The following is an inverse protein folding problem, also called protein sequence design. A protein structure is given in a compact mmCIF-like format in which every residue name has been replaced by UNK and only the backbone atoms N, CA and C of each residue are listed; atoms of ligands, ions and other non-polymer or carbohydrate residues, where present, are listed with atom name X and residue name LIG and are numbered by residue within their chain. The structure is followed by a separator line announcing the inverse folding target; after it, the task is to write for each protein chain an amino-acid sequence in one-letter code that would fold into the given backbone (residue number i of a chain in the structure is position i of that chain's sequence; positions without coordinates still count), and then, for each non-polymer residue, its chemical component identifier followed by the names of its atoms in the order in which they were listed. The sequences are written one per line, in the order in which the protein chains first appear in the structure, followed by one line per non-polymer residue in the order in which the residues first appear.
data_IF_615276139017
#
_entry.id   IF_615276139017
#
_cell.length_a   1.000
_cell.length_b   1.000
_cell.length_c   1.000
_cell.angle_alpha   90.00
_cell.angle_beta   90.00
_cell.angle_gamma   90.00
#
_symmetry.space_group_name_H-M   'P 1'
#
loop_
_entity.id
_entity.type
_entity.pdbx_description
1 polymer ?
#
# COMPACT_ATOMS: atom_id res chain seq x y z
N UNK A 1 -7.47 4.03 -8.50
CA UNK A 1 -6.54 3.45 -7.16
C UNK A 1 -7.17 2.47 -6.57
N UNK A 2 -6.01 1.39 -6.30
CA UNK A 2 -5.93 -0.30 -6.15
C UNK A 2 -5.84 -0.06 -4.85
N UNK A 3 -5.08 0.53 -4.22
CA UNK A 3 -4.48 0.03 -2.81
C UNK A 3 -5.36 0.16 -1.66
N UNK A 4 -5.77 -0.73 -0.62
CA UNK A 4 -6.67 -0.83 0.04
C UNK A 4 -7.11 0.17 1.33
N UNK A 5 -5.54 0.12 1.58
CA UNK A 5 -5.52 0.86 3.10
C UNK A 5 -5.10 2.47 2.62
N UNK A 6 -5.25 2.78 1.55
CA UNK A 6 -5.30 4.69 1.43
C UNK A 6 -6.68 4.89 1.10
N UNK A 7 -6.69 6.35 1.48
CA UNK A 7 -7.84 6.95 1.84
C UNK A 7 -8.86 7.15 0.37
N UNK A 8 -8.00 7.31 -1.26
CA UNK A 8 -8.86 6.70 -2.55
C UNK A 8 -9.13 5.82 -2.43
N UNK A 9 -9.22 4.45 -2.26
CA UNK A 9 -9.45 3.46 -2.60
C UNK A 9 -10.72 3.43 -3.22
N UNK A 10 -10.13 2.76 -4.58
CA UNK A 10 -11.50 3.05 -5.59
C UNK A 10 -12.11 4.38 -6.02
N UNK A 11 -11.02 5.22 -6.11
CA UNK A 11 -11.60 6.33 -6.78
C UNK A 11 -10.62 6.39 -8.14
N UNK A 12 -11.03 6.86 -9.24
CA UNK A 12 -10.35 7.34 -10.44
C UNK A 12 -10.08 8.59 -10.53
N UNK A 13 -9.22 8.71 -10.91
CA UNK A 13 -8.43 10.20 -11.62
C UNK A 13 -7.65 9.90 -12.99
N UNK A 14 -7.75 11.63 -13.80
CA UNK A 14 -7.02 11.63 -15.24
C UNK A 14 -5.63 11.73 -14.72
N UNK A 15 -4.82 10.94 -15.32
CA UNK A 15 -3.27 10.62 -15.90
C UNK A 15 -3.09 11.57 -16.40
N UNK A 16 -2.10 12.37 -15.42
CA UNK A 16 -1.36 13.47 -16.19
C UNK A 16 -0.16 13.03 -16.87
N UNK A 17 0.33 12.38 -15.74
CA UNK A 17 1.87 12.37 -16.02
C UNK A 17 2.50 10.90 -15.50
N UNK A 18 3.10 9.88 -15.79
CA UNK A 18 3.66 8.75 -15.54
C UNK A 18 5.04 8.71 -15.52
N UNK A 19 5.54 9.33 -14.66
CA UNK A 19 7.04 8.81 -14.57
C UNK A 19 8.19 8.30 -13.61
N UNK A 20 9.25 8.13 -13.75
CA UNK A 20 10.32 7.25 -12.76
C UNK A 20 10.60 8.86 -11.61
N UNK A 21 10.53 8.47 -9.92
CA UNK A 21 11.04 9.46 -9.37
C UNK A 21 11.43 8.75 -8.41
N UNK A 22 12.60 9.43 -7.21
CA UNK A 22 13.40 8.79 -6.21
C UNK A 22 13.17 7.21 -6.82
N UNK A 23 13.25 6.66 -7.77
CA UNK A 23 13.79 4.98 -7.92
C UNK A 23 12.75 4.38 -7.82
N UNK A 24 10.98 4.97 -7.94
CA UNK A 24 9.79 4.55 -8.04
C UNK A 24 9.02 4.95 -9.10
N UNK A 25 8.34 4.11 -9.64
CA UNK A 25 7.16 5.02 -10.89
C UNK A 25 6.58 5.49 -9.90
N UNK A 26 5.69 6.61 -10.57
CA UNK A 26 5.06 7.52 -9.63
C UNK A 26 3.89 7.92 -10.87
N UNK A 27 2.78 8.33 -10.55
CA UNK A 27 1.77 8.90 -11.41
C UNK A 27 0.99 10.22 -10.49
N UNK A 28 0.98 10.89 -11.89
CA UNK A 28 0.33 12.34 -11.45
C UNK A 28 -0.94 13.09 -11.67
N UNK A 29 -1.39 13.51 -10.99
CA UNK A 29 -3.53 13.65 -11.29
C UNK A 29 -3.51 15.40 -10.58
N UNK A 30 -4.78 15.99 -10.76
CA UNK A 30 -5.41 16.97 -10.88
C UNK A 30 -6.03 16.52 -9.86
N UNK A 31 -6.11 16.49 -8.35
CA UNK A 31 -7.40 16.37 -7.36
C UNK A 31 -8.84 17.44 -7.31
N UNK A 32 -9.87 17.11 -6.83
CA UNK A 32 -11.10 17.87 -6.95
C UNK A 32 -11.06 19.24 -6.60
N UNK A 33 -9.78 19.42 -5.84
CA UNK A 33 -9.55 21.40 -5.34
C UNK A 33 -8.49 21.89 -6.58
N UNK A 34 -8.08 21.31 -7.32
CA UNK A 34 -7.16 21.73 -8.71
C UNK A 34 -5.69 21.94 -8.30
N UNK A 35 -5.31 21.13 -7.19
CA UNK A 35 -4.12 20.69 -6.65
C UNK A 35 -3.31 19.37 -7.40
N UNK A 36 -2.01 19.63 -7.64
CA UNK A 36 -1.22 18.44 -8.44
C UNK A 36 -0.74 17.49 -7.10
N UNK A 37 -1.57 16.01 -7.35
CA UNK A 37 -1.06 15.55 -6.52
C UNK A 37 -0.62 14.03 -7.44
N UNK A 38 0.92 13.30 -6.66
CA UNK A 38 1.23 11.85 -6.56
C UNK A 38 0.59 10.72 -5.97
N UNK A 39 0.95 9.87 -6.63
CA UNK A 39 0.91 8.36 -6.12
C UNK A 39 1.75 7.19 -6.29
N UNK A 40 2.39 6.65 -5.84
CA UNK A 40 3.31 5.53 -6.54
C UNK A 40 2.27 4.53 -7.85
N UNK A 41 2.93 4.71 -8.70
CA UNK A 41 2.35 3.62 -9.72
C UNK A 41 1.08 2.39 -9.82
N UNK A 42 2.42 1.63 -8.52
CA UNK A 42 2.16 0.23 -7.88
C UNK A 42 0.84 0.37 -6.81
N UNK A 43 0.23 1.80 -6.58
CA UNK A 43 -1.01 2.26 -6.03
C UNK A 43 -2.36 2.17 -7.21
N UNK A 44 -2.00 1.82 -8.43
CA UNK A 44 -3.12 2.02 -9.11
C UNK A 44 -2.74 0.88 -10.10
N UNK A 45 -4.23 0.95 -11.17
CA UNK A 45 -3.90 -0.22 -12.11
C UNK A 45 -3.07 0.20 -13.71
N UNK A 46 -2.35 1.00 -13.67
CA UNK A 46 -1.57 1.97 -14.33
C UNK A 46 -0.29 0.97 -14.85
N UNK A 47 0.09 0.33 -13.89
CA UNK A 47 1.20 -0.98 -14.00
C UNK A 47 0.33 -2.23 -13.88
N UNK A 48 1.30 -3.14 -14.07
CA UNK A 48 0.85 -4.37 -13.79
C UNK A 48 0.57 -5.03 -12.42
N UNK A 49 -0.06 -6.17 -12.21
CA UNK A 49 0.61 -5.96 -10.89
C UNK A 49 2.02 -6.83 -10.37
N UNK A 50 2.19 -6.54 -9.77
CA UNK A 50 3.79 -7.48 -9.48
C UNK A 50 3.51 -8.74 -9.31
N UNK A 51 4.67 -9.26 -10.12
CA UNK A 51 5.05 -10.59 -10.53
C UNK A 51 5.13 -11.47 -9.07
N UNK A 52 5.95 -10.95 -7.76
CA UNK A 52 5.78 -12.03 -6.87
C UNK A 52 4.55 -11.86 -6.31
N UNK A 53 3.68 -10.38 -6.01
CA UNK A 53 2.38 -10.39 -5.39
C UNK A 53 1.47 -11.40 -6.56
N UNK A 54 1.41 -11.38 -7.49
CA UNK A 54 0.71 -12.65 -8.45
C UNK A 54 0.65 -13.63 -8.06
N UNK A 55 2.43 -13.96 -7.96
CA UNK A 55 2.88 -15.96 -7.43
C UNK A 55 2.69 -16.20 -6.10
N UNK A 56 2.68 -15.56 -5.23
CA UNK A 56 1.97 -15.54 -4.17
C UNK A 56 1.30 -15.38 -3.79
N UNK A 57 -0.18 -15.40 -4.40
CA UNK A 57 -1.41 -15.72 -3.95
C UNK A 57 -1.44 -15.22 -2.53
N UNK A 58 -1.34 -14.39 -2.41
CA UNK A 58 -1.68 -13.82 -0.35
C UNK A 58 -1.03 -14.81 0.20
N UNK A 59 0.21 -15.58 -0.09
CA UNK A 59 1.12 -16.16 0.94
C UNK A 59 2.16 -15.19 1.18
N UNK A 60 2.84 -14.93 2.37
CA UNK A 60 3.94 -14.56 2.57
C UNK A 60 4.08 -15.02 4.05
N UNK A 61 5.39 -14.92 4.12
CA UNK A 61 6.18 -15.39 5.64
C UNK A 61 5.55 -13.63 6.19
N UNK A 62 5.00 -13.64 7.32
CA UNK A 62 4.53 -12.10 8.20
C UNK A 62 3.81 -11.53 7.54
N UNK A 63 2.40 -12.00 7.13
CA UNK A 63 1.39 -10.92 6.52
C UNK A 63 0.88 -10.33 7.96
N UNK A 64 0.28 -8.54 7.40
CA UNK A 64 0.26 -8.00 8.40
C UNK A 64 -0.77 -8.60 9.60
N UNK A 65 -1.64 -9.44 9.55
CA UNK A 65 -2.68 -9.87 10.31
C UNK A 65 -2.00 -11.14 11.41
N UNK A 66 -0.87 -11.76 10.98
CA UNK A 66 0.11 -12.36 11.49
C UNK A 66 0.63 -11.97 12.27
N UNK A 67 1.38 -10.45 11.80
CA UNK A 67 2.23 -9.54 12.43
C UNK A 67 1.31 -8.86 13.75
N UNK A 68 0.37 -8.36 13.72
CA UNK A 68 -0.81 -7.35 14.82
C UNK A 68 -1.27 -8.64 15.36
N UNK A 69 -1.13 -10.13 15.15
CA UNK A 69 -1.15 -11.29 15.90
C UNK A 69 -0.04 -10.94 16.92
N UNK A 70 1.08 -11.67 16.42
CA UNK A 70 2.05 -11.25 17.02
C UNK A 70 2.54 -10.15 18.00
N UNK A 71 2.22 -9.01 17.75
CA UNK A 71 2.55 -8.04 18.60
C UNK A 71 1.69 -8.08 19.60
N UNK A 72 -0.01 -8.32 19.43
CA UNK A 72 -1.00 -8.64 20.10
C UNK A 72 -0.52 -10.02 21.57
N UNK A 73 0.52 -11.07 20.88
CA UNK A 73 1.09 -11.33 22.08
C UNK A 73 2.14 -11.45 22.57
N UNK A 74 3.24 -10.34 22.02
CA UNK A 74 4.21 -9.66 23.08
C UNK A 74 3.61 -8.90 24.08
N UNK A 75 2.53 -8.17 23.68
CA UNK A 75 2.20 -7.39 24.53
C UNK A 75 1.43 -7.80 25.99
N UNK A 76 0.82 -8.93 25.25
CA UNK A 76 -0.12 -9.84 26.76
C UNK A 76 1.45 -10.41 27.84
N UNK A 77 2.34 -10.84 26.46
CA UNK A 77 3.37 -11.63 27.89
C UNK A 77 4.11 -10.68 28.38
N UNK A 78 4.49 -9.35 28.08
CA UNK A 78 4.78 -7.85 28.87
C UNK A 78 4.55 -7.70 29.85
N UNK A 79 3.05 -7.98 29.84
CA UNK A 79 2.21 -7.90 31.05
C UNK A 79 2.39 -8.81 32.40
N UNK A 80 2.28 -10.15 31.37
CA UNK A 80 2.91 -11.51 32.39
C UNK A 80 3.72 -11.65 32.97
N UNK A 81 4.50 -11.26 32.90
CA UNK A 81 6.00 -11.35 32.58
C UNK A 81 6.89 -9.80 33.82
N UNK A 82 5.61 -8.73 34.14
CA UNK A 82 5.90 -7.90 35.07
C UNK A 82 6.40 -8.39 36.33
N UNK A 83 7.55 -8.53 36.99
CA UNK A 83 7.22 -8.95 38.50
C UNK A 83 8.55 -7.36 39.12
#
# INVERSE_FOLDING_TARGET
MTHPFHPLCGHEFELIEYRQAWGEDRVYFINPLGQLQRLPASWTDVVDVDPFVAESAGRCALRVPELMLLADLLCRLRRQGGV
#
